data_IF_969541609319
#
_entry.id   IF_969541609319
#
_cell.length_a   1.000
_cell.length_b   1.000
_cell.length_c   1.000
_cell.angle_alpha   90.00
_cell.angle_beta   90.00
_cell.angle_gamma   90.00
#
_symmetry.space_group_name_H-M   'P 1'
#
loop_
_entity.id
_entity.type
_entity.pdbx_description
1 polymer ?
#
# COMPACT_ATOMS: atom_id res chain seq x y z
N UNK A 1 -0.28 -13.36 12.06
CA UNK A 1 0.14 -14.06 10.89
C UNK A 1 0.91 -15.08 11.35
N UNK A 2 1.00 -16.18 10.36
CA UNK A 2 1.53 -17.65 10.63
C UNK A 2 3.04 -17.20 10.53
N UNK A 3 3.74 -16.81 9.92
CA UNK A 3 5.13 -15.94 9.82
C UNK A 3 5.96 -15.77 10.62
N UNK A 4 4.97 -14.61 11.18
CA UNK A 4 5.34 -13.44 12.35
C UNK A 4 5.18 -14.80 13.89
N UNK A 5 4.15 -15.35 13.91
CA UNK A 5 3.72 -16.25 14.98
C UNK A 5 5.38 -17.35 14.93
N UNK A 6 5.69 -17.93 14.00
CA UNK A 6 6.59 -18.98 14.00
C UNK A 6 8.30 -18.05 13.74
N UNK A 7 8.48 -16.54 13.39
CA UNK A 7 9.53 -15.81 14.07
C UNK A 7 9.71 -14.97 15.35
N UNK A 8 8.56 -15.20 15.37
CA UNK A 8 8.46 -14.41 17.28
C UNK A 8 8.29 -12.70 16.97
N UNK A 9 8.24 -12.69 16.05
CA UNK A 9 8.20 -11.02 15.54
C UNK A 9 6.69 -10.88 15.77
N UNK A 10 5.87 -10.99 16.87
CA UNK A 10 5.12 -10.47 17.43
C UNK A 10 4.58 -9.25 17.76
N UNK A 11 3.20 -8.57 17.79
CA UNK A 11 3.33 -7.17 18.34
C UNK A 11 2.50 -6.64 19.83
N UNK A 12 3.52 -7.00 21.18
CA UNK A 12 4.21 -5.96 20.63
C UNK A 12 5.66 -7.71 20.38
N UNK A 13 7.23 -7.11 20.29
CA UNK A 13 7.93 -8.04 19.83
C UNK A 13 8.40 -9.13 20.20
N UNK A 14 8.79 -9.89 20.32
CA UNK A 14 9.12 -11.00 21.59
C UNK A 14 10.48 -11.63 21.29
N UNK A 15 11.39 -10.94 21.95
CA UNK A 15 13.08 -11.47 21.81
C UNK A 15 13.06 -12.43 22.32
N UNK A 16 13.67 -13.43 21.08
CA UNK A 16 13.89 -14.99 21.11
C UNK A 16 15.24 -15.18 21.03
N UNK A 17 16.10 -15.87 21.42
CA UNK A 17 17.24 -16.49 20.56
C UNK A 17 17.72 -16.45 19.36
N UNK A 18 17.24 -16.85 18.69
CA UNK A 18 16.97 -16.42 17.12
C UNK A 18 17.03 -15.15 16.69
N UNK A 19 16.17 -14.57 17.56
CA UNK A 19 16.00 -12.95 16.99
C UNK A 19 17.25 -12.36 17.31
N UNK A 20 17.79 -12.38 18.74
CA UNK A 20 19.18 -12.09 19.17
C UNK A 20 20.79 -12.40 17.93
N UNK A 21 20.25 -13.79 17.84
CA UNK A 21 21.48 -14.18 17.02
C UNK A 21 21.04 -13.56 15.35
N UNK A 22 19.96 -13.08 14.99
CA UNK A 22 19.97 -12.02 14.01
C UNK A 22 20.27 -10.82 14.20
N UNK A 23 19.93 -10.54 15.02
CA UNK A 23 20.77 -9.27 15.45
C UNK A 23 21.97 -9.02 15.23
N UNK A 24 22.84 -10.19 15.78
CA UNK A 24 24.26 -10.34 16.17
C UNK A 24 25.01 -10.25 14.34
N UNK A 25 24.53 -11.22 13.45
CA UNK A 25 24.65 -10.96 12.70
C UNK A 25 24.38 -9.90 11.47
N UNK A 26 23.53 -8.57 12.20
CA UNK A 26 23.51 -7.24 10.91
C UNK A 26 23.42 -6.39 11.59
N UNK A 27 25.20 -5.74 12.45
CA UNK A 27 25.63 -4.83 13.03
C UNK A 27 25.35 -3.63 12.54
N UNK A 28 25.59 -3.30 11.18
CA UNK A 28 25.31 -2.04 10.76
C UNK A 28 23.83 -1.96 11.00
N UNK A 29 22.54 -2.83 10.97
CA UNK A 29 21.77 -2.50 11.09
C UNK A 29 21.18 -2.23 12.56
N UNK A 30 21.70 -3.04 13.51
CA UNK A 30 21.48 -2.46 14.61
C UNK A 30 22.04 -1.30 15.07
N UNK A 31 23.50 -1.04 14.21
CA UNK A 31 23.54 0.64 14.60
C UNK A 31 23.02 1.50 14.20
N UNK A 32 22.48 1.36 13.10
CA UNK A 32 21.75 2.31 12.29
C UNK A 32 20.26 2.20 13.47
N UNK A 33 19.58 1.55 13.78
CA UNK A 33 18.69 1.12 15.01
C UNK A 33 18.74 2.07 16.17
N UNK A 34 19.81 1.89 17.13
CA UNK A 34 20.33 2.70 18.48
C UNK A 34 20.70 3.78 17.74
N UNK A 35 21.08 4.53 16.94
CA UNK A 35 21.43 5.94 16.43
C UNK A 35 20.86 6.99 15.31
N UNK A 36 19.24 5.82 14.74
CA UNK A 36 18.85 7.22 14.52
C UNK A 36 17.42 7.27 15.54
N UNK A 37 16.58 8.66 15.30
CA UNK A 37 15.72 8.76 16.20
C UNK A 37 14.62 7.58 16.65
N UNK A 38 13.77 7.67 17.43
CA UNK A 38 13.10 6.24 17.55
C UNK A 38 11.63 6.80 16.72
N UNK A 39 11.20 5.52 16.22
CA UNK A 39 10.29 5.79 15.33
C UNK A 39 9.20 6.26 16.22
N UNK A 40 8.06 7.48 16.04
CA UNK A 40 7.15 7.84 16.93
C UNK A 40 6.07 8.31 15.29
N UNK A 41 5.04 7.78 16.12
CA UNK A 41 3.25 8.13 15.16
C UNK A 41 3.10 9.19 15.68
N UNK A 42 3.42 10.08 15.10
CA UNK A 42 3.35 11.81 15.34
C UNK A 42 1.77 12.05 15.86
N UNK A 43 0.60 11.57 14.97
CA UNK A 43 -0.73 11.93 15.01
C UNK A 43 -1.06 11.12 15.94
N UNK A 44 -0.54 10.08 17.05
CA UNK A 44 -1.05 9.57 17.83
C UNK A 44 -0.34 9.61 19.07
N UNK A 45 0.58 10.25 19.07
CA UNK A 45 1.73 10.61 19.85
C UNK A 45 1.00 11.30 21.16
N UNK A 46 0.15 12.03 21.20
CA UNK A 46 0.01 12.99 21.90
C UNK A 46 -1.16 12.29 23.40
N UNK A 47 -1.70 11.18 22.29
CA UNK A 47 -2.62 10.22 22.66
C UNK A 47 -2.85 9.59 23.12
N UNK A 48 -1.28 8.76 23.08
CA UNK A 48 -0.69 7.41 24.00
C UNK A 48 -0.52 7.79 25.40
N UNK A 49 0.31 6.74 25.96
CA UNK A 49 0.99 7.42 27.35
C UNK A 49 2.53 7.41 26.98
N UNK A 50 3.32 8.30 27.93
CA UNK A 50 4.35 8.07 27.40
C UNK A 50 5.18 6.68 27.80
N UNK A 51 5.09 5.73 28.31
CA UNK A 51 5.45 4.72 29.24
C UNK A 51 6.25 3.91 28.51
N UNK A 52 6.92 2.92 29.48
CA UNK A 52 7.56 1.62 28.80
C UNK A 52 7.03 0.95 27.72
N UNK A 53 5.22 0.86 27.79
CA UNK A 53 4.66 0.05 26.47
C UNK A 53 4.34 1.17 25.49
N UNK A 54 4.86 1.67 25.24
CA UNK A 54 4.02 3.36 23.77
C UNK A 54 3.69 1.83 22.83
N UNK A 55 4.55 1.04 22.35
CA UNK A 55 3.92 -0.11 21.39
C UNK A 55 2.46 -0.80 21.54
N UNK A 56 2.42 -1.33 22.75
CA UNK A 56 1.35 -1.97 23.49
C UNK A 56 0.00 -0.35 23.22
N UNK A 57 0.45 0.73 24.04
CA UNK A 57 -0.85 1.84 23.98
C UNK A 57 -0.94 2.44 22.49
N UNK A 58 0.29 2.46 21.53
CA UNK A 58 -0.38 2.40 20.08
C UNK A 58 -1.27 1.61 19.54
N UNK A 59 -1.28 0.32 19.75
CA UNK A 59 -1.91 -0.44 19.18
C UNK A 59 -3.58 -0.53 19.63
N UNK A 60 -3.51 -0.45 21.17
CA UNK A 60 -4.90 -0.87 21.74
C UNK A 60 -5.61 1.24 21.56
N UNK A 61 -4.88 2.11 21.80
CA UNK A 61 -5.75 3.02 21.04
C UNK A 61 -6.02 2.75 19.27
N UNK A 62 -5.47 2.23 18.55
CA UNK A 62 -5.82 2.05 17.09
C UNK A 62 -6.96 1.07 17.60
N UNK A 63 -6.97 -0.21 18.14
CA UNK A 63 -8.21 -0.97 18.19
C UNK A 63 -9.54 -0.10 19.10
N UNK A 64 -9.24 0.86 19.82
CA UNK A 64 -10.07 1.31 20.25
C UNK A 64 -10.89 2.74 19.42
N UNK A 65 -10.42 2.84 18.50
CA UNK A 65 -10.59 4.16 17.14
C UNK A 65 -11.44 3.46 15.97
N UNK A 66 -10.93 2.03 16.13
CA UNK A 66 -11.77 1.29 14.41
C UNK A 66 -12.71 0.93 15.03
N UNK A 67 -13.49 1.61 14.04
CA UNK A 67 -15.07 1.51 13.74
C UNK A 67 -15.48 -0.03 12.90
N UNK A 68 -16.08 -0.64 13.56
CA UNK A 68 -16.22 -1.99 12.64
C UNK A 68 -18.01 -1.47 11.97
N UNK A 69 -18.68 -0.77 11.89
CA UNK A 69 -19.80 -0.23 11.26
C UNK A 69 -19.92 0.63 10.36
N UNK A 70 -18.51 1.26 10.11
CA UNK A 70 -18.74 1.96 8.62
C UNK A 70 -19.20 1.59 7.94
N UNK A 71 -20.04 2.70 7.30
CA UNK A 71 -20.99 2.22 5.86
C UNK A 71 -20.23 3.70 5.04
N UNK A 72 -21.11 3.50 3.96
CA UNK A 72 -21.37 4.33 2.57
C UNK A 72 -21.61 5.63 2.92
N UNK A 73 -22.60 6.04 3.70
CA UNK A 73 -22.98 7.30 4.54
C UNK A 73 -21.48 7.85 5.13
N UNK A 74 -20.89 7.35 5.98
CA UNK A 74 -19.43 7.58 6.54
C UNK A 74 -18.20 7.79 5.55
N UNK A 75 -18.15 7.33 4.48
CA UNK A 75 -17.37 7.66 3.35
C UNK A 75 -17.97 8.92 2.89
N UNK A 76 -19.48 8.95 2.36
CA UNK A 76 -20.03 9.81 1.46
C UNK A 76 -20.06 11.28 2.63
N UNK A 77 -19.91 11.15 3.78
CA UNK A 77 -19.83 12.31 4.51
C UNK A 77 -18.46 12.67 4.58
N UNK A 78 -17.08 12.20 4.36
CA UNK A 78 -15.67 12.44 4.40
C UNK A 78 -15.54 13.07 2.87
N UNK A 79 -16.31 12.32 1.82
CA UNK A 79 -16.31 13.31 0.65
C UNK A 79 -16.73 14.68 0.47
N UNK A 80 -17.84 14.52 1.23
CA UNK A 80 -18.68 16.01 1.42
C UNK A 80 -17.11 17.23 2.20
N UNK A 81 -17.30 16.51 3.77
CA UNK A 81 -16.48 17.03 4.23
C UNK A 81 -15.18 17.63 3.52
N UNK A 82 -14.47 17.00 2.76
CA UNK A 82 -13.19 16.97 1.68
C UNK A 82 -13.92 18.20 1.14
N UNK A 83 -14.62 18.47 0.12
CA UNK A 83 -15.03 19.19 -0.83
C UNK A 83 -13.84 19.41 -1.85
N UNK A 84 -13.22 18.48 -2.43
CA UNK A 84 -12.21 18.27 -3.39
C UNK A 84 -12.13 17.01 -3.52
N UNK A 85 -10.91 16.51 -4.95
CA UNK A 85 -10.36 14.99 -5.13
C UNK A 85 -10.40 14.60 -4.16
N UNK A 86 -11.34 13.25 -4.44
CA UNK A 86 -11.13 12.16 -3.48
C UNK A 86 -11.63 10.93 -3.91
N UNK A 87 -9.99 10.36 -3.18
CA UNK A 87 -9.95 8.56 -4.03
C UNK A 87 -10.20 7.59 -2.98
N UNK A 88 -11.21 7.02 -3.19
CA UNK A 88 -11.58 5.80 -1.77
C UNK A 88 -11.06 4.73 -2.23
N UNK A 89 -10.12 4.36 -1.03
CA UNK A 89 -9.07 3.25 -1.33
C UNK A 89 -9.99 1.94 -0.88
N UNK A 90 -9.64 0.52 -1.53
CA UNK A 90 -10.29 -0.54 -1.15
C UNK A 90 -11.21 -1.39 -1.40
N UNK A 91 -11.91 -0.81 -2.93
CA UNK A 91 -13.02 -1.00 -4.06
C UNK A 91 -12.24 -2.11 -4.46
N UNK A 92 -13.28 -3.18 -4.73
CA UNK A 92 -12.92 -4.44 -5.11
C UNK A 92 -14.02 -4.92 -6.37
N UNK A 93 -14.89 -4.39 -6.42
CA UNK A 93 -15.92 -4.42 -7.43
C UNK A 93 -16.55 -3.73 -8.00
N UNK A 94 -17.13 -3.87 -9.21
CA UNK A 94 -17.92 -3.09 -10.19
C UNK A 94 -18.82 -2.05 -9.53
N UNK A 95 -19.79 -2.79 -8.31
CA UNK A 95 -20.84 -2.41 -8.07
C UNK A 95 -20.38 -1.32 -7.11
N UNK A 96 -19.12 -1.60 -6.05
CA UNK A 96 -18.62 -0.99 -5.07
C UNK A 96 -18.27 0.43 -6.18
N UNK A 97 -17.63 0.33 -7.01
CA UNK A 97 -16.91 1.35 -8.10
C UNK A 97 -18.04 2.47 -8.34
N UNK A 98 -19.50 1.76 -8.57
CA UNK A 98 -19.99 2.69 -8.95
C UNK A 98 -20.93 3.46 -7.93
N UNK A 99 -20.69 2.57 -6.32
CA UNK A 99 -21.24 3.51 -5.50
C UNK A 99 -20.16 4.62 -4.98
N UNK A 100 -18.90 4.21 -5.53
CA UNK A 100 -17.70 5.67 -5.08
C UNK A 100 -18.21 6.79 -6.45
N UNK A 101 -18.46 6.58 -6.99
CA UNK A 101 -19.07 7.60 -8.01
C UNK A 101 -20.75 8.51 -7.45
N UNK A 102 -21.46 7.59 -7.31
CA UNK A 102 -22.65 7.87 -6.64
C UNK A 102 -22.66 9.36 -5.55
N UNK A 103 -21.51 8.69 -4.44
CA UNK A 103 -21.37 9.67 -3.26
C UNK A 103 -19.98 11.03 -3.79
N UNK A 104 -19.84 10.85 -4.93
CA UNK A 104 -18.75 12.23 -5.39
C UNK A 104 -17.48 12.15 -5.65
N UNK A 105 -17.04 10.56 -5.22
CA UNK A 105 -15.75 10.22 -5.52
C UNK A 105 -14.98 10.37 -6.60
N UNK A 106 -14.02 10.98 -7.04
CA UNK A 106 -13.13 11.29 -8.42
C UNK A 106 -12.13 10.08 -8.72
N UNK A 107 -11.77 9.66 -7.85
CA UNK A 107 -10.22 7.89 -8.17
C UNK A 107 -11.35 7.00 -7.29
N UNK A 108 -10.82 5.79 -7.56
CA UNK A 108 -10.46 4.44 -6.26
C UNK A 108 -9.90 4.20 -6.39
N UNK A 109 -9.11 3.52 -5.74
CA UNK A 109 -7.65 2.86 -5.39
C UNK A 109 -8.43 0.81 -5.53
N UNK A 110 -8.25 0.73 -6.48
CA UNK A 110 -8.35 -0.86 -6.28
C UNK A 110 -7.43 -1.38 -5.40
N UNK A 111 -7.97 -2.34 -4.59
CA UNK A 111 -6.41 -2.68 -3.73
C UNK A 111 -7.23 -3.80 -2.31
N UNK A 112 -6.50 -5.09 -2.06
CA UNK A 112 -6.79 -5.60 -1.14
C UNK A 112 -5.91 -5.78 -0.05
N UNK A 113 -5.39 -4.29 -0.01
CA UNK A 113 -4.43 -4.47 1.27
C UNK A 113 -3.57 -4.73 1.02
N UNK A 114 -3.08 -5.55 -0.13
CA UNK A 114 -1.40 -6.69 -0.65
C UNK A 114 -2.06 -7.62 0.65
N UNK A 115 -3.14 -8.37 0.39
CA UNK A 115 -3.58 -9.69 1.49
C UNK A 115 -3.36 -9.39 2.70
N UNK A 116 -3.49 -8.25 3.62
CA UNK A 116 -3.31 -8.47 4.65
C UNK A 116 -4.12 -8.23 5.67
N UNK A 117 -5.53 -8.02 4.74
CA UNK A 117 -6.46 -8.06 5.92
C UNK A 117 -7.63 -9.02 5.68
N UNK A 118 -8.38 -9.28 4.13
CA UNK A 118 -9.15 -10.45 4.35
C UNK A 118 -7.88 -11.59 3.77
N UNK A 119 -7.79 -12.41 3.68
CA UNK A 119 -7.09 -13.31 2.82
C UNK A 119 -8.03 -14.28 2.24
N UNK A 120 -7.52 -14.60 1.22
CA UNK A 120 -8.34 -15.21 0.10
C UNK A 120 -9.16 -14.51 -0.83
N UNK A 121 -8.88 -12.93 -0.37
CA UNK A 121 -9.89 -11.99 -1.68
C UNK A 121 -8.75 -11.76 -3.30
N UNK A 122 -9.71 -11.36 -4.34
CA UNK A 122 -8.93 -11.29 -5.54
C UNK A 122 -7.97 -10.86 -5.71
N UNK A 123 -7.45 -10.88 -6.52
CA UNK A 123 -6.07 -9.89 -7.17
C UNK A 123 -7.33 -8.50 -7.29
N UNK A 124 -6.02 -7.79 -6.92
CA UNK A 124 -6.36 -5.92 -7.50
C UNK A 124 -6.47 -6.18 -8.86
N UNK A 125 -5.36 -6.38 -9.59
CA UNK A 125 -5.12 -6.56 -10.78
C UNK A 125 -5.97 -7.34 -11.44
N UNK A 126 -6.94 -8.23 -11.19
CA UNK A 126 -7.68 -8.89 -11.93
C UNK A 126 -9.02 -8.49 -11.74
N UNK A 127 -9.55 -7.54 -11.21
CA UNK A 127 -10.35 -6.43 -11.20
C UNK A 127 -10.47 -5.14 -11.88
N UNK A 128 -9.13 -5.13 -12.29
CA UNK A 128 -9.26 -3.81 -12.80
C UNK A 128 -9.91 -3.62 -14.01
N UNK A 129 -9.71 -4.37 -15.10
CA UNK A 129 -10.40 -4.46 -16.52
C UNK A 129 -12.15 -4.25 -16.39
N UNK A 130 -12.47 -5.20 -15.58
CA UNK A 130 -14.02 -4.90 -15.51
C UNK A 130 -14.45 -3.59 -14.36
N UNK A 131 -13.67 -3.31 -13.74
CA UNK A 131 -14.27 -1.78 -13.18
C UNK A 131 -13.95 -0.79 -14.49
N UNK A 132 -12.43 -0.97 -15.04
CA UNK A 132 -12.71 0.43 -16.38
C UNK A 132 -13.40 0.14 -17.00
N UNK A 133 -14.02 -1.20 -17.43
CA UNK A 133 -14.39 -1.04 -18.49
C UNK A 133 -15.92 -0.77 -18.18
N UNK A 134 -16.46 -0.33 -16.52
CA UNK A 134 -17.59 -0.22 -16.33
C UNK A 134 -17.48 1.61 -15.84
N UNK A 135 -16.99 2.02 -15.18
CA UNK A 135 -16.78 3.54 -14.89
C UNK A 135 -15.30 3.95 -15.27
N UNK A 136 -15.01 3.63 -15.95
CA UNK A 136 -12.81 4.38 -16.04
C UNK A 136 -13.48 5.78 -17.09
N UNK A 137 -14.48 5.96 -17.85
CA UNK A 137 -14.60 7.07 -18.51
C UNK A 137 -15.27 8.13 -16.91
N UNK A 138 -15.37 7.74 -15.31
CA UNK A 138 -16.06 8.82 -14.60
C UNK A 138 -15.48 8.92 -14.01
N UNK A 139 -14.40 7.45 -13.35
CA UNK A 139 -13.88 7.64 -12.26
C UNK A 139 -11.65 7.32 -12.77
N UNK A 140 -10.79 8.14 -11.93
CA UNK A 140 -9.57 7.61 -12.12
C UNK A 140 -9.37 6.60 -11.21
N UNK A 141 -9.23 5.33 -11.91
CA UNK A 141 -8.70 4.04 -11.18
C UNK A 141 -7.31 3.64 -11.21
N UNK A 142 -6.52 3.61 -9.88
CA UNK A 142 -5.42 3.40 -9.36
C UNK A 142 -5.37 1.77 -8.83
N UNK A 143 -4.63 0.94 -9.66
CA UNK A 143 -3.94 -0.70 -8.90
C UNK A 143 -2.89 -0.14 -8.09
N UNK A 144 -3.77 -0.62 -6.59
CA UNK A 144 -2.74 -1.17 -5.22
C UNK A 144 -2.64 -2.39 -4.93
N UNK A 145 -0.97 -2.62 -5.13
CA UNK A 145 -0.83 -4.13 -4.46
C UNK A 145 -0.05 -4.67 -5.78
N UNK A 146 0.85 -6.25 -5.11
CA UNK A 146 1.25 -6.52 -6.52
C UNK A 146 2.44 -6.04 -7.31
N UNK A 147 2.33 -4.65 -7.52
CA UNK A 147 3.32 -4.43 -8.44
C UNK A 147 4.78 -4.18 -7.84
N UNK A 148 5.34 -4.95 -8.65
CA UNK A 148 6.80 -5.34 -8.20
C UNK A 148 8.16 -4.76 -9.21
N UNK A 149 7.57 -4.57 -10.37
CA UNK A 149 8.18 -4.43 -11.39
C UNK A 149 7.85 -3.26 -12.81
N UNK A 150 8.64 -2.80 -13.35
CA UNK A 150 7.90 -1.89 -14.34
C UNK A 150 6.98 -2.47 -15.73
N UNK A 151 7.33 -4.27 -15.99
CA UNK A 151 5.93 -4.67 -16.90
C UNK A 151 4.82 -4.48 -15.99
N UNK A 152 4.79 -4.48 -14.53
CA UNK A 152 3.63 -4.78 -13.98
C UNK A 152 2.65 -3.47 -14.39
N UNK A 153 3.72 -2.57 -14.31
CA UNK A 153 3.09 -0.73 -14.11
C UNK A 153 2.44 -0.70 -15.91
N UNK A 154 2.92 -1.36 -16.81
CA UNK A 154 2.25 -1.26 -18.44
C UNK A 154 1.53 -2.15 -18.01
N UNK A 155 1.28 -3.35 -17.58
CA UNK A 155 0.29 -4.37 -17.70
C UNK A 155 -1.27 -3.44 -16.88
N UNK A 156 -1.28 -2.91 -16.05
CA UNK A 156 -2.24 -2.06 -14.83
C UNK A 156 -2.78 -0.70 -15.92
N UNK A 157 -1.70 -0.02 -16.16
CA UNK A 157 -2.33 1.23 -17.36
C UNK A 157 -3.08 0.41 -18.60
N UNK A 158 -2.39 -0.51 -19.49
CA UNK A 158 -2.93 -1.42 -20.95
C UNK A 158 -4.66 -1.61 -20.06
N UNK A 159 -4.43 -2.15 -19.16
CA UNK A 159 -6.02 -2.83 -18.57
C UNK A 159 -6.84 -1.82 -17.87
N UNK A 160 -6.86 -0.24 -17.82
CA UNK A 160 -7.44 0.88 -17.88
C UNK A 160 -6.87 1.44 -16.57
N UNK A 161 -6.34 0.91 -15.70
CA UNK A 161 -5.51 2.36 -14.50
C UNK A 161 -4.56 3.20 -15.19
N UNK A 162 -5.16 4.31 -14.33
CA UNK A 162 -4.15 5.67 -14.51
C UNK A 162 -2.99 6.11 -13.83
N UNK A 163 -2.59 4.76 -12.91
CA UNK A 163 -1.09 4.74 -11.95
C UNK A 163 -1.56 3.55 -10.89
N UNK A 164 -0.32 3.32 -10.43
CA UNK A 164 0.26 2.04 -9.31
C UNK A 164 0.67 2.55 -8.53
N UNK A 165 0.11 2.20 -7.11
CA UNK A 165 0.80 1.83 -5.80
C UNK A 165 1.42 1.07 -5.40
N UNK A 166 2.32 1.29 -5.13
CA UNK A 166 3.30 -0.22 -4.34
C UNK A 166 3.46 0.41 -2.75
N UNK A 167 3.66 -0.41 -2.04
CA UNK A 167 4.13 -0.59 -0.61
C UNK A 167 4.89 -1.60 -0.03
N UNK A 168 5.38 -2.52 -0.70
CA UNK A 168 6.10 -4.18 -0.44
C UNK A 168 7.45 -3.49 -0.94
N UNK A 169 7.70 -3.24 -1.88
CA UNK A 169 8.87 -3.25 -2.51
C UNK A 169 9.25 -1.79 -2.12
N UNK A 170 8.61 -0.60 -2.34
CA UNK A 170 9.57 0.35 -1.40
C UNK A 170 9.99 0.05 -0.16
N UNK A 171 8.94 -0.76 0.70
CA UNK A 171 9.72 -1.26 2.13
C UNK A 171 10.67 -1.90 2.54
N UNK A 172 10.63 -3.01 1.22
CA UNK A 172 11.72 -4.05 1.54
C UNK A 172 13.47 -3.18 1.01
N UNK A 173 12.85 -2.17 0.01
CA UNK A 173 14.28 -1.40 -0.60
C UNK A 173 14.39 -0.51 0.10
N UNK A 174 13.69 0.34 0.96
CA UNK A 174 14.36 0.84 2.50
C UNK A 174 14.83 0.36 3.30
N UNK A 175 14.40 -1.05 3.74
CA UNK A 175 14.92 -1.86 4.57
C UNK A 175 16.42 -2.39 4.22
N UNK A 176 16.68 -2.58 3.17
CA UNK A 176 17.91 -3.31 2.60
C UNK A 176 19.08 -2.43 2.20
N UNK A 177 18.54 -1.02 2.43
CA UNK A 177 19.64 0.05 1.50
C UNK A 177 19.18 1.56 1.76
N UNK A 178 18.20 1.99 2.86
CA UNK A 178 17.81 3.37 2.93
C UNK A 178 17.58 3.44 1.58
N UNK A 179 17.71 4.72 1.64
CA UNK A 179 17.27 5.84 0.71
C UNK A 179 18.18 5.64 -0.79
N UNK A 180 18.87 4.85 -0.60
CA UNK A 180 19.54 4.87 -2.01
C UNK A 180 19.16 3.43 -2.54
N UNK A 181 18.82 2.30 -1.61
CA UNK A 181 17.85 1.38 -1.94
C UNK A 181 16.62 1.67 -2.84
N UNK A 182 16.05 3.01 -2.50
CA UNK A 182 14.44 3.62 -3.09
C UNK A 182 14.51 4.07 -4.27
N UNK A 183 15.91 4.80 -4.32
CA UNK A 183 16.36 5.48 -5.71
C UNK A 183 16.75 4.05 -6.90
N UNK A 184 17.69 3.17 -6.32
CA UNK A 184 17.85 2.34 -7.27
C UNK A 184 16.19 1.57 -7.64
N UNK A 185 15.68 1.16 -7.21
CA UNK A 185 14.20 0.46 -7.24
C UNK A 185 13.84 1.53 -8.40
N UNK A 186 13.25 2.71 -7.75
CA UNK A 186 12.44 3.45 -9.13
C UNK A 186 13.18 3.05 -10.52
N UNK A 187 14.99 3.61 -10.04
CA UNK A 187 15.78 3.71 -11.60
C UNK A 187 15.56 2.03 -11.98
N UNK A 188 15.50 1.10 -11.36
CA UNK A 188 15.50 -0.27 -12.23
C UNK A 188 14.04 -0.48 -12.79
N UNK A 189 12.66 0.49 -11.87
CA UNK A 189 11.60 0.11 -12.65
C UNK A 189 11.12 1.04 -14.03
N UNK A 190 11.65 2.04 -13.74
CA UNK A 190 11.80 3.13 -14.79
C UNK A 190 12.60 2.70 -16.44
N UNK A 191 14.04 1.98 -16.18
CA UNK A 191 14.34 1.33 -17.23
C UNK A 191 13.93 0.48 -17.74
N UNK A 192 13.57 -0.75 -17.02
CA UNK A 192 12.39 -1.74 -16.98
C UNK A 192 11.13 -1.56 -17.84
N UNK A 193 10.32 -0.48 -17.42
CA UNK A 193 9.24 0.55 -18.25
C UNK A 193 9.53 1.24 -20.00
N UNK A 194 10.97 2.04 -19.42
CA UNK A 194 11.55 2.28 -20.84
C UNK A 194 11.86 1.32 -21.96
N UNK A 195 12.55 -0.02 -21.73
CA UNK A 195 12.94 -1.13 -22.38
C UNK A 195 11.82 -1.83 -23.15
N UNK A 196 11.03 -2.05 -22.18
CA UNK A 196 9.71 -2.44 -22.90
C UNK A 196 8.94 -2.30 -23.35
N UNK A 197 8.31 -0.46 -23.66
CA UNK A 197 8.06 0.50 -24.35
C UNK A 197 8.55 0.18 -25.59
N UNK A 198 9.66 0.38 -25.52
CA UNK A 198 10.28 -0.04 -26.92
C UNK A 198 10.16 -0.96 -27.66
N UNK A 199 10.39 -2.37 -26.85
CA UNK A 199 10.38 -3.71 -27.47
C UNK A 199 8.71 -3.93 -27.79
N UNK A 200 7.44 -3.17 -27.23
CA UNK A 200 6.23 -2.92 -27.84
C UNK A 200 6.05 -2.08 -29.16
N UNK A 201 7.03 -1.18 -29.33
CA UNK A 201 7.36 -0.27 -30.15
C UNK A 201 6.53 1.19 -30.14
N UNK A 202 5.92 1.12 -28.64
CA UNK A 202 5.14 2.00 -27.97
C UNK A 202 6.21 3.58 -27.52
N UNK A 203 5.46 4.51 -27.96
CA UNK A 203 6.35 6.01 -28.07
C UNK A 203 6.01 6.81 -26.68
N UNK A 204 4.89 6.45 -26.12
CA UNK A 204 4.10 6.90 -25.47
C UNK A 204 2.73 5.96 -24.00
N UNK A 205 2.88 6.31 -23.18
CA UNK A 205 1.87 5.21 -22.56
C UNK A 205 0.26 5.59 -22.97
N UNK A 206 -0.21 6.38 -23.86
CA UNK A 206 -1.69 6.58 -24.94
C UNK A 206 -1.43 5.55 -25.47
N UNK A 207 -0.51 4.58 -25.78
CA UNK A 207 -0.44 3.90 -26.99
C UNK A 207 -0.71 2.27 -26.22
N UNK A 208 -0.90 1.82 -24.97
CA UNK A 208 -0.68 1.09 -24.18
C UNK A 208 -2.12 0.32 -24.30
N UNK A 209 -3.08 0.90 -25.12
CA UNK A 209 -4.48 0.33 -25.21
C UNK A 209 -4.42 -0.56 -26.41
N UNK A 210 -4.87 -1.61 -25.59
CA UNK A 210 -5.07 -2.98 -25.90
C UNK A 210 -4.03 -3.76 -26.31
#
# INVERSE_FOLDING_TARGET
>A
REKDHKTGFTTPPKLTLNSLLSFALRPSWVLSYLTNKKFELSNVAKKTDKGTNIAKSVIDYINEQYDPKMDWKDAEYCVKKWNGPFALKGVMSVEDAKRAIDIGCTAIMVSNHGGRQLDGSRSPFDQIKAISDAVGDKLEIILDGGVRRGTHVLKALAAGAKACSFGKMFLFSLSAGGQQGVEHLLKMMHDEINRNMILMGCKNLSELNN
#
